data_IF_900270514970
#
_entry.id   IF_900270514970
#
_cell.length_a   1.000
_cell.length_b   1.000
_cell.length_c   1.000
_cell.angle_alpha   90.00
_cell.angle_beta   90.00
_cell.angle_gamma   90.00
#
_symmetry.space_group_name_H-M   'P 1'
#
loop_
_entity.id
_entity.type
_entity.pdbx_description
1 polymer ?
#
# COMPACT_ATOMS: atom_id res chain seq x y z
N UNK A 1 4.80 -19.99 4.07
CA UNK A 1 4.98 -20.42 5.19
C UNK A 1 3.54 -19.54 6.28
N UNK A 2 3.02 -20.55 6.49
CA UNK A 2 1.52 -19.69 7.23
C UNK A 2 2.29 -19.13 8.57
N UNK A 3 1.76 -17.97 8.48
CA UNK A 3 2.23 -17.15 10.04
C UNK A 3 1.44 -17.93 11.33
N UNK A 4 1.99 -18.30 12.33
CA UNK A 4 1.39 -18.29 13.37
C UNK A 4 0.56 -17.22 14.03
N UNK A 5 -0.68 -16.70 13.76
CA UNK A 5 -1.22 -15.63 14.33
C UNK A 5 -1.27 -16.32 16.08
N UNK A 6 -1.24 -14.74 16.87
CA UNK A 6 -1.48 -15.34 18.58
C UNK A 6 -2.82 -15.32 18.42
N UNK A 7 -3.17 -15.85 19.43
CA UNK A 7 -4.47 -16.94 19.97
C UNK A 7 -5.95 -15.99 19.93
N UNK A 8 -5.23 -15.04 20.40
CA UNK A 8 -6.26 -13.75 20.43
C UNK A 8 -6.86 -12.72 19.34
N UNK A 9 -6.18 -13.33 17.70
CA UNK A 9 -6.25 -12.93 16.62
C UNK A 9 -7.36 -13.86 15.91
N UNK A 10 -8.71 -13.35 15.93
CA UNK A 10 -9.85 -13.77 14.41
C UNK A 10 -9.67 -13.18 13.19
N UNK A 11 -9.89 -14.34 12.03
CA UNK A 11 -10.07 -14.23 10.81
C UNK A 11 -11.55 -14.36 10.52
N UNK A 12 -11.75 -12.88 9.37
CA UNK A 12 -13.15 -13.66 9.16
C UNK A 12 -13.10 -13.15 7.35
N UNK A 13 -13.28 -14.32 6.63
CA UNK A 13 -13.42 -13.63 5.17
C UNK A 13 -14.68 -14.09 4.65
N UNK A 14 -15.40 -14.03 4.84
CA UNK A 14 -17.24 -13.80 4.39
C UNK A 14 -18.08 -12.51 4.94
N UNK A 15 -18.91 -12.07 4.20
CA UNK A 15 -19.46 -10.77 4.94
C UNK A 15 -20.20 -11.12 5.87
N UNK A 16 -20.93 -11.88 6.02
CA UNK A 16 -21.87 -11.96 7.00
C UNK A 16 -21.27 -12.45 8.37
N UNK A 17 -20.06 -13.19 8.23
CA UNK A 17 -19.03 -13.83 9.16
C UNK A 17 -18.23 -12.31 9.77
N UNK A 18 -18.22 -11.45 9.09
CA UNK A 18 -17.53 -9.69 9.53
C UNK A 18 -18.90 -9.20 10.14
N UNK A 19 -19.85 -8.95 9.25
CA UNK A 19 -21.48 -8.31 10.25
C UNK A 19 -21.15 -8.87 11.50
N UNK A 20 -21.13 -10.15 11.89
CA UNK A 20 -21.88 -10.97 13.02
C UNK A 20 -20.16 -10.66 14.10
N UNK A 21 -18.95 -10.46 13.65
CA UNK A 21 -18.00 -9.99 14.30
C UNK A 21 -17.81 -8.73 14.96
N UNK A 22 -18.48 -7.73 13.65
CA UNK A 22 -18.81 -6.43 14.23
C UNK A 22 -20.45 -6.00 14.80
N UNK A 23 -21.08 -7.00 14.92
CA UNK A 23 -22.57 -7.24 16.24
C UNK A 23 -21.55 -7.34 17.57
N UNK A 24 -20.67 -8.46 17.66
CA UNK A 24 -20.25 -8.74 19.07
C UNK A 24 -19.14 -7.18 19.42
N UNK A 25 -18.92 -7.05 18.71
CA UNK A 25 -17.78 -5.92 18.90
C UNK A 25 -18.74 -4.86 19.41
N UNK A 26 -19.11 -4.00 18.90
CA UNK A 26 -20.68 -3.06 19.31
C UNK A 26 -21.16 -3.10 21.12
N UNK A 27 -21.59 -4.89 20.83
CA UNK A 27 -22.02 -5.41 21.80
C UNK A 27 -21.40 -5.02 23.04
N UNK A 28 -19.81 -5.78 23.18
CA UNK A 28 -18.75 -5.87 24.19
C UNK A 28 -18.24 -4.97 24.62
N UNK A 29 -18.04 -3.88 23.31
CA UNK A 29 -17.31 -2.82 23.62
C UNK A 29 -16.43 -2.33 22.63
N UNK A 30 -16.20 -1.53 21.76
CA UNK A 30 -15.10 -1.05 21.28
C UNK A 30 -14.04 -1.20 21.41
N UNK A 31 -13.77 -0.41 22.57
CA UNK A 31 -12.20 -0.49 23.76
C UNK A 31 -11.60 -1.59 23.32
N UNK A 32 -12.04 -2.92 23.26
CA UNK A 32 -11.27 -4.40 23.79
C UNK A 32 -10.86 -4.84 22.92
N UNK A 33 -10.93 -4.09 21.40
CA UNK A 33 -10.66 -5.03 20.18
C UNK A 33 -10.14 -3.83 18.76
N UNK A 34 -9.44 -4.44 18.18
CA UNK A 34 -8.71 -3.82 17.17
C UNK A 34 -8.97 -4.21 15.69
N UNK A 35 -9.77 -4.21 15.17
CA UNK A 35 -10.62 -4.71 13.64
C UNK A 35 -9.90 -4.29 12.75
N UNK A 36 -9.11 -5.14 12.05
CA UNK A 36 -8.03 -4.89 10.93
C UNK A 36 -8.94 -4.76 10.11
N UNK A 37 -8.98 -4.31 8.96
CA UNK A 37 -9.83 -4.27 7.81
C UNK A 37 -9.42 -3.62 6.51
N UNK A 38 -9.81 -4.41 5.11
CA UNK A 38 -9.10 -3.70 3.86
C UNK A 38 -10.06 -2.56 3.64
N UNK A 39 -9.45 -1.64 2.15
CA UNK A 39 -10.10 -0.53 1.59
C UNK A 39 -8.92 0.44 2.29
N UNK A 40 -7.81 0.24 2.51
CA UNK A 40 -6.88 1.24 2.38
C UNK A 40 -6.52 2.31 1.67
N UNK A 41 -7.34 2.21 0.36
CA UNK A 41 -7.23 2.86 -1.04
C UNK A 41 -8.49 3.33 -1.29
N UNK A 42 -9.26 2.99 -0.50
CA UNK A 42 -10.69 3.70 -0.64
C UNK A 42 -11.88 2.46 -1.63
N UNK A 43 -10.91 1.48 -1.97
CA UNK A 43 -11.33 0.81 -3.47
C UNK A 43 -12.99 0.56 -2.83
N UNK A 44 -13.75 0.78 -3.77
CA UNK A 44 -15.61 0.21 -3.34
C UNK A 44 -15.92 -1.00 -3.06
N UNK A 45 -16.80 -1.29 -2.15
CA UNK A 45 -17.08 -2.15 -1.63
C UNK A 45 -16.34 -2.83 -0.16
N UNK A 46 -15.14 -2.45 -0.76
CA UNK A 46 -14.36 -2.82 0.92
C UNK A 46 -14.80 -2.33 2.25
N UNK A 47 -14.13 -3.27 3.03
CA UNK A 47 -14.61 -3.21 4.34
C UNK A 47 -14.76 -1.83 5.21
N UNK A 48 -13.45 -0.92 5.13
CA UNK A 48 -13.67 0.13 5.66
C UNK A 48 -14.51 1.38 4.89
N UNK A 49 -14.36 1.24 3.49
CA UNK A 49 -15.67 2.10 2.52
C UNK A 49 -17.19 1.66 3.44
N UNK A 50 -17.17 0.54 3.32
CA UNK A 50 -18.75 0.40 4.29
C UNK A 50 -19.02 0.79 5.39
N UNK A 51 -17.83 0.48 6.22
CA UNK A 51 -17.82 1.20 7.45
C UNK A 51 -18.68 2.95 7.44
N UNK A 52 -17.38 3.32 6.74
CA UNK A 52 -17.79 4.28 6.57
C UNK A 52 -19.00 5.29 5.71
N UNK A 53 -19.33 4.16 4.99
CA UNK A 53 -21.19 4.28 4.38
C UNK A 53 -22.05 4.03 5.37
N UNK A 54 -22.00 3.49 6.51
CA UNK A 54 -22.54 3.19 7.09
C UNK A 54 -23.63 1.65 7.35
N UNK A 55 -22.88 0.98 5.83
CA UNK A 55 -23.27 0.00 5.55
C UNK A 55 -22.71 -1.41 6.15
N UNK A 56 -22.49 -1.49 7.51
CA UNK A 56 -21.85 -2.33 8.57
C UNK A 56 -22.64 -2.26 9.71
N UNK A 57 -22.70 -3.46 10.97
CA UNK A 57 -23.15 -3.07 11.93
C UNK A 57 -22.50 -2.29 12.78
N UNK A 58 -20.89 -2.17 12.30
CA UNK A 58 -20.27 -1.38 13.09
C UNK A 58 -20.08 0.37 12.74
N UNK A 59 -20.31 0.67 13.99
CA UNK A 59 -20.94 2.45 13.72
C UNK A 59 -19.53 2.94 14.40
N UNK A 60 -19.30 4.39 14.06
CA UNK A 60 -18.13 5.10 14.15
C UNK A 60 -18.46 6.21 15.01
N UNK A 61 -18.10 6.56 16.17
CA UNK A 61 -17.92 7.49 17.40
C UNK A 61 -17.08 8.64 17.23
N UNK A 62 -17.60 9.68 17.22
CA UNK A 62 -16.60 10.89 17.53
C UNK A 62 -15.54 10.51 18.35
N UNK A 63 -14.34 11.03 17.61
CA UNK A 63 -12.85 10.65 18.13
C UNK A 63 -12.36 9.05 18.11
N UNK A 64 -12.91 8.33 16.93
CA UNK A 64 -12.58 6.53 16.92
C UNK A 64 -11.19 7.29 15.84
N UNK A 65 -10.55 6.28 16.28
CA UNK A 65 -9.31 6.36 15.27
C UNK A 65 -9.12 5.57 14.16
N UNK A 66 -8.59 6.13 12.95
CA UNK A 66 -8.79 5.56 12.08
C UNK A 66 -7.01 4.96 11.59
N UNK A 67 -6.39 4.25 11.49
CA UNK A 67 -5.22 4.09 11.18
C UNK A 67 -4.82 3.43 9.81
N UNK A 68 -4.44 4.72 9.09
CA UNK A 68 -4.00 3.75 7.52
C UNK A 68 -1.91 4.04 7.20
N UNK A 69 -2.39 1.94 7.58
CA UNK A 69 -0.93 1.36 8.07
C UNK A 69 -0.11 0.86 6.00
N UNK A 70 -0.73 1.52 5.11
CA UNK A 70 -0.46 1.50 3.73
C UNK A 70 -0.18 3.35 3.45
N UNK A 71 0.80 3.40 2.57
CA UNK A 71 0.65 4.96 1.38
C UNK A 71 -0.51 4.08 0.36
N UNK A 72 -1.08 5.83 0.18
CA UNK A 72 -1.85 5.98 -1.23
C UNK A 72 -1.16 5.31 -2.61
N UNK A 73 -1.74 4.47 -3.32
CA UNK A 73 -1.22 4.08 -4.63
C UNK A 73 -0.72 5.37 -5.74
N UNK A 74 -0.13 5.92 -6.16
CA UNK A 74 0.10 7.46 -6.65
C UNK A 74 -0.90 7.22 -8.01
N UNK A 75 -1.94 7.28 -8.27
CA UNK A 75 -2.64 7.40 -9.22
C UNK A 75 -4.00 8.33 -9.14
N UNK A 76 -4.43 8.85 -10.26
CA UNK A 76 -5.66 9.52 -10.07
C UNK A 76 -6.88 9.18 -9.35
N UNK A 77 -7.32 7.72 -9.78
CA UNK A 77 -8.22 6.96 -9.75
C UNK A 77 -8.34 6.90 -8.20
N UNK A 78 -6.81 6.54 -7.13
CA UNK A 78 -6.94 5.87 -6.15
C UNK A 78 -6.46 6.83 -4.97
N UNK A 79 -6.36 7.78 -5.52
CA UNK A 79 -5.96 9.37 -4.61
C UNK A 79 -7.68 9.90 -4.56
N UNK A 80 -8.72 10.13 -5.64
CA UNK A 80 -9.78 10.30 -5.38
C UNK A 80 -10.69 9.15 -5.07
N UNK A 81 -10.55 8.12 -4.74
CA UNK A 81 -11.38 6.88 -4.36
C UNK A 81 -10.95 7.21 -2.62
N UNK A 82 -9.56 7.61 -2.26
CA UNK A 82 -8.92 7.65 -0.57
C UNK A 82 -9.29 9.08 -0.12
N UNK A 83 -9.40 10.32 -0.97
CA UNK A 83 -9.95 11.34 -0.57
C UNK A 83 -11.02 11.62 -0.15
N UNK A 84 -12.45 10.33 -1.22
CA UNK A 84 -13.39 10.04 -0.78
C UNK A 84 -13.89 9.63 0.47
N UNK A 85 -13.03 8.20 1.09
CA UNK A 85 -13.09 7.78 2.01
C UNK A 85 -12.81 8.41 3.53
N UNK A 86 -12.11 9.25 3.25
CA UNK A 86 -11.11 9.97 4.37
C UNK A 86 -12.29 10.88 4.31
N UNK A 87 -12.78 11.81 3.27
CA UNK A 87 -13.73 12.95 3.90
C UNK A 87 -15.25 11.94 4.70
N UNK A 88 -15.82 10.65 4.47
CA UNK A 88 -16.70 10.14 4.90
C UNK A 88 -16.19 9.57 6.61
N UNK A 89 -14.99 9.53 6.33
CA UNK A 89 -14.63 9.09 8.19
C UNK A 89 -14.83 10.09 8.81
N UNK A 90 -14.05 11.18 8.45
CA UNK A 90 -14.23 12.73 8.84
C UNK A 90 -15.77 13.19 9.48
N UNK A 91 -16.20 12.89 8.41
CA UNK A 91 -17.23 13.34 8.71
C UNK A 91 -18.40 12.59 9.95
N UNK A 92 -17.99 11.48 10.36
CA UNK A 92 -18.33 10.59 11.02
C UNK A 92 -17.86 11.00 12.55
N UNK A 93 -16.54 12.06 12.40
CA UNK A 93 -16.12 12.45 13.60
C UNK A 93 -14.58 11.84 13.67
N UNK A 94 -14.23 10.33 13.10
CA UNK A 94 -13.03 9.92 13.40
C UNK A 94 -11.72 10.56 13.28
N UNK A 95 -11.25 10.41 13.76
CA UNK A 95 -9.57 10.88 13.61
C UNK A 95 -8.67 9.82 12.52
N UNK A 96 -8.19 10.67 11.73
CA UNK A 96 -7.28 9.27 10.75
C UNK A 96 -6.04 9.63 11.10
N UNK A 97 -5.14 8.84 10.72
CA UNK A 97 -3.73 8.91 11.07
C UNK A 97 -2.89 7.97 9.63
N UNK A 98 -2.43 9.12 9.16
CA UNK A 98 -1.80 8.00 8.01
C UNK A 98 -0.22 7.98 7.86
N UNK A 99 0.93 8.13 6.93
CA UNK A 99 1.83 8.40 7.22
C UNK A 99 2.59 7.63 8.50
N UNK A 100 2.35 6.49 8.62
CA UNK A 100 2.37 5.68 10.05
C UNK A 100 3.26 4.09 9.04
N UNK A 101 3.19 4.11 7.71
CA UNK A 101 3.67 2.78 7.19
C UNK A 101 5.20 3.42 6.80
N UNK A 102 5.92 2.22 7.01
CA UNK A 102 7.47 1.77 6.66
C UNK A 102 7.46 1.43 5.10
N UNK A 103 7.74 1.83 4.09
CA UNK A 103 7.70 1.30 2.49
C UNK A 103 8.50 -0.06 3.04
N UNK A 104 8.49 -1.11 2.73
CA UNK A 104 9.31 -1.99 2.58
C UNK A 104 9.55 -2.46 0.72
N UNK A 105 9.53 -1.70 0.17
CA UNK A 105 10.88 -0.83 -1.55
C UNK A 105 11.46 -0.49 -0.35
N UNK A 106 12.95 -0.71 -1.52
CA UNK A 106 14.18 0.08 -1.72
C UNK A 106 14.06 1.49 -1.61
N UNK A 107 14.98 2.20 -0.87
CA UNK A 107 14.71 3.60 -1.75
C UNK A 107 15.88 4.32 -2.43
N UNK A 108 16.00 5.56 -3.25
CA UNK A 108 17.42 5.28 -4.21
C UNK A 108 18.56 5.00 -3.13
N UNK A 109 18.91 5.56 -2.18
CA UNK A 109 20.27 5.16 -1.61
C UNK A 109 20.11 3.47 -1.45
N UNK A 110 19.51 2.97 -1.16
CA UNK A 110 19.90 0.94 -1.21
C UNK A 110 19.54 0.86 -2.50
N UNK A 111 19.12 1.13 -3.52
CA UNK A 111 19.13 1.07 -4.89
C UNK A 111 21.00 1.34 -5.42
N UNK A 112 21.41 2.30 -4.90
CA UNK A 112 22.50 2.75 -5.16
C UNK A 112 23.62 2.00 -4.57
N UNK A 113 23.60 1.77 -3.44
CA UNK A 113 24.55 0.38 -2.11
C UNK A 113 24.43 -0.60 -3.51
N UNK A 114 23.06 -1.14 -3.50
CA UNK A 114 23.17 -2.34 -4.62
C UNK A 114 23.88 -2.54 -5.57
N UNK A 115 23.74 -1.57 -6.53
CA UNK A 115 24.51 -1.31 -7.95
C UNK A 115 26.11 -1.21 -7.49
N UNK A 116 26.34 -0.65 -6.40
CA UNK A 116 27.76 -0.35 -6.22
C UNK A 116 28.27 -1.66 -5.58
N UNK A 117 27.98 -2.50 -4.78
CA UNK A 117 28.35 -4.06 -4.04
C UNK A 117 27.69 -5.34 -5.36
N UNK A 118 26.80 -5.23 -6.11
CA UNK A 118 27.17 -6.08 -7.31
C UNK A 118 27.42 -5.75 -8.66
N UNK A 119 27.85 -4.22 -8.77
CA UNK A 119 28.16 -3.54 -9.96
C UNK A 119 28.14 -4.75 -11.16
N UNK A 120 26.76 -4.81 -11.75
CA UNK A 120 26.65 -5.42 -12.84
C UNK A 120 27.06 -4.57 -14.62
N UNK A 121 27.31 -5.85 -15.02
CA UNK A 121 27.75 -5.21 -16.38
C UNK A 121 26.62 -4.59 -16.43
N UNK A 122 25.30 -4.43 -16.79
CA UNK A 122 23.86 -4.44 -17.97
C UNK A 122 23.25 -4.36 -16.27
N UNK A 123 22.41 -3.06 -16.39
CA UNK A 123 21.22 -2.83 -15.05
C UNK A 123 19.99 -2.13 -16.36
N UNK A 124 18.44 -3.21 -15.87
CA UNK A 124 17.27 -2.68 -16.52
C UNK A 124 16.64 -2.86 -15.47
N UNK A 125 15.92 -1.05 -14.95
CA UNK A 125 14.92 -1.17 -14.24
C UNK A 125 13.69 -1.69 -14.40
N UNK A 126 12.94 -2.29 -13.36
CA UNK A 126 11.70 -3.35 -13.60
C UNK A 126 10.70 -2.76 -12.09
N UNK A 127 9.42 -2.64 -12.78
CA UNK A 127 8.46 -2.62 -11.89
C UNK A 127 8.26 -1.21 -11.42
N UNK A 128 8.05 0.12 -12.30
CA UNK A 128 7.70 0.85 -11.99
C UNK A 128 6.97 1.58 -13.15
N UNK A 129 6.76 3.37 -13.31
CA UNK A 129 6.57 3.36 -14.28
C UNK A 129 7.46 4.29 -15.30
N UNK A 130 7.44 5.02 -16.24
CA UNK A 130 8.54 5.56 -17.57
C UNK A 130 9.13 6.83 -16.57
N UNK A 131 8.40 7.61 -14.81
CA UNK A 131 9.01 8.61 -14.51
C UNK A 131 9.75 8.09 -13.10
N UNK A 132 9.32 6.41 -12.40
CA UNK A 132 10.49 6.43 -12.11
C UNK A 132 11.39 5.46 -12.52
N UNK A 133 10.95 5.00 -13.76
CA UNK A 133 12.84 4.27 -14.55
C UNK A 133 13.33 5.32 -15.09
N UNK A 134 12.91 6.87 -15.55
CA UNK A 134 14.07 7.91 -15.42
C UNK A 134 14.73 8.31 -13.93
N UNK A 135 13.92 8.39 -13.08
CA UNK A 135 15.26 8.65 -11.76
C UNK A 135 15.74 7.73 -11.19
N UNK A 136 15.71 5.93 -11.84
CA UNK A 136 16.44 5.33 -11.75
C UNK A 136 17.51 5.31 -12.72
N UNK A 137 17.37 5.45 -13.65
CA UNK A 137 18.22 5.88 -15.09
C UNK A 137 19.19 6.66 -14.60
N UNK A 138 18.80 7.94 -13.93
CA UNK A 138 19.93 9.11 -13.63
C UNK A 138 20.87 8.91 -12.81
N UNK A 139 20.08 7.78 -11.67
CA UNK A 139 21.01 7.32 -10.55
C UNK A 139 22.03 6.34 -11.06
N UNK A 140 21.16 5.35 -11.91
CA UNK A 140 22.70 4.76 -12.55
C UNK A 140 23.65 5.36 -13.40
N UNK A 141 23.23 6.18 -14.19
CA UNK A 141 24.06 7.11 -14.36
C UNK A 141 25.21 7.81 -13.64
N UNK A 142 24.98 8.60 -12.86
CA UNK A 142 25.18 8.86 -11.31
C UNK A 142 26.86 7.98 -11.10
N UNK A 143 26.21 6.68 -11.41
CA UNK A 143 26.95 5.58 -10.62
C UNK A 143 28.24 5.05 -12.08
N UNK A 144 28.25 5.83 -12.96
CA UNK A 144 28.82 5.28 -14.32
C UNK A 144 28.24 4.59 -15.45
N UNK A 145 27.00 4.09 -15.23
CA UNK A 145 26.70 3.58 -16.78
C UNK A 145 26.02 4.63 -17.33
N UNK A 146 25.59 4.29 -18.70
CA UNK A 146 25.53 4.39 -20.00
C UNK A 146 24.14 4.44 -20.27
N UNK A 147 23.38 5.17 -20.67
CA UNK A 147 21.75 4.58 -21.23
C UNK A 147 21.93 4.32 -22.60
N UNK A 148 21.45 3.05 -22.82
CA UNK A 148 21.80 2.31 -23.87
C UNK A 148 22.76 1.80 -24.08
N UNK A 149 23.69 1.25 -23.64
CA UNK A 149 25.03 1.26 -23.57
C UNK A 149 25.03 -0.32 -22.18
N UNK A 150 25.17 0.27 -21.26
CA UNK A 150 24.82 -0.44 -19.90
C UNK A 150 24.05 -0.33 -18.80
N UNK A 151 22.80 0.79 -19.22
CA UNK A 151 21.98 1.06 -18.12
C UNK A 151 20.51 1.08 -19.57
N UNK A 152 19.45 0.41 -19.46
CA UNK A 152 18.31 -0.08 -20.45
C UNK A 152 17.26 0.35 -20.13
N UNK A 153 16.53 1.20 -20.71
CA UNK A 153 15.04 1.65 -20.59
C UNK A 153 14.50 0.83 -21.43
N UNK A 154 13.83 -0.47 -21.18
CA UNK A 154 12.65 -1.42 -21.57
C UNK A 154 11.27 -1.52 -21.61
N UNK A 155 10.37 -1.69 -22.20
CA UNK A 155 9.26 -1.08 -22.63
C UNK A 155 8.46 -3.19 -22.52
N UNK A 156 7.44 -2.93 -21.95
CA UNK A 156 6.85 -3.90 -21.58
C UNK A 156 6.50 -5.07 -22.86
N UNK A 157 7.55 -6.16 -23.41
CA UNK A 157 7.95 -7.24 -24.18
C UNK A 157 8.95 -6.61 -25.08
N UNK A 158 9.64 -5.50 -25.46
CA UNK A 158 10.75 -5.33 -25.53
C UNK A 158 12.08 -6.49 -25.38
N UNK A 159 12.93 -6.93 -26.27
CA UNK A 159 13.79 -7.40 -26.49
C UNK A 159 15.40 -7.25 -26.09
N UNK A 160 16.29 -7.10 -25.32
CA UNK A 160 17.29 -6.52 -25.13
C UNK A 160 18.24 -7.73 -25.66
N UNK A 161 19.53 -7.59 -26.18
CA UNK A 161 20.11 -8.64 -26.94
C UNK A 161 21.59 -7.89 -26.12
N UNK A 162 21.78 -8.79 -25.31
CA UNK A 162 23.37 -8.47 -25.22
C UNK A 162 24.77 -9.45 -25.51
N UNK A 163 25.66 -8.82 -26.14
CA UNK A 163 26.83 -9.83 -26.63
C UNK A 163 27.87 -9.64 -25.90
N UNK A 164 28.16 -11.08 -25.88
CA UNK A 164 29.65 -11.59 -24.78
C UNK A 164 30.68 -10.62 -25.35
#
# INVERSE_FOLDING_TARGET
>A
GYLDLPSNVEIYGQRKDVDRAFKRIMQEGKDKFLPIVTGHQGEPGSILVRVANGETPYVLDPGDRVIFSANVIPSPMTQANRYALETKLRMRGARIYDNVHVSGHAYREDHWELLRMVNPEHVIPAHGDMEMHGHYIEMAEDAGYVLGDTVHLLRNGEVLYIEE
#
